data_IF_941443982440
#
_entry.id   IF_941443982440
#
_cell.length_a   1.000
_cell.length_b   1.000
_cell.length_c   1.000
_cell.angle_alpha   90.00
_cell.angle_beta   90.00
_cell.angle_gamma   90.00
#
_symmetry.space_group_name_H-M   'P 1'
#
loop_
_entity.id
_entity.type
_entity.pdbx_description
1 polymer ?
#
# COMPACT_ATOMS: atom_id res chain seq x y z
N UNK A 1 -8.05 -8.41 17.35
CA UNK A 1 -8.04 -7.40 16.54
C UNK A 1 -9.55 -6.42 17.06
N UNK A 2 -10.60 -6.74 17.54
CA UNK A 2 -12.09 -5.95 18.18
C UNK A 2 -11.06 -5.03 19.38
N UNK A 3 -10.51 -5.84 20.22
CA UNK A 3 -9.64 -4.85 21.49
C UNK A 3 -8.81 -3.86 21.00
N UNK A 4 -8.17 -4.35 20.19
CA UNK A 4 -7.54 -2.35 19.63
C UNK A 4 -7.72 -1.27 18.98
N UNK A 5 -9.38 -1.71 18.18
CA UNK A 5 -10.31 -1.23 17.89
C UNK A 5 -10.70 -0.45 18.70
N UNK A 6 -10.92 -0.92 19.76
CA UNK A 6 -11.68 0.11 21.11
C UNK A 6 -11.28 0.80 21.52
N UNK A 7 -9.75 0.29 21.95
CA UNK A 7 -8.55 1.13 22.77
C UNK A 7 -8.32 2.52 22.07
N UNK A 8 -8.16 2.42 20.70
CA UNK A 8 -8.06 3.67 19.69
C UNK A 8 -9.01 4.46 19.56
N UNK A 9 -10.23 4.04 19.40
CA UNK A 9 -11.61 4.53 19.68
C UNK A 9 -11.62 5.70 21.16
N UNK A 10 -11.36 4.81 21.82
CA UNK A 10 -11.44 5.44 23.12
C UNK A 10 -10.47 6.80 23.30
N UNK A 11 -9.54 6.51 23.54
CA UNK A 11 -8.38 7.30 23.32
C UNK A 11 -7.58 8.33 22.53
N UNK A 12 -8.35 7.94 21.37
CA UNK A 12 -8.40 8.98 20.27
C UNK A 12 -9.70 9.65 19.78
N UNK A 13 -9.93 10.98 19.73
CA UNK A 13 -10.97 11.30 19.40
C UNK A 13 -10.79 10.60 17.58
N UNK A 14 -11.17 10.11 17.17
CA UNK A 14 -11.82 10.07 16.06
C UNK A 14 -12.80 9.80 15.23
N UNK A 15 -12.75 10.59 13.91
CA UNK A 15 -14.33 10.77 13.03
C UNK A 15 -14.46 9.25 12.27
N UNK A 16 -15.49 8.04 12.72
CA UNK A 16 -15.91 7.15 11.33
C UNK A 16 -15.60 8.18 9.98
N UNK A 17 -14.79 8.17 9.22
CA UNK A 17 -14.70 7.99 7.86
C UNK A 17 -14.94 7.19 6.91
N UNK A 18 -15.51 5.81 7.26
CA UNK A 18 -15.60 4.89 6.37
C UNK A 18 -14.90 3.75 6.59
N UNK A 19 -14.93 2.81 5.90
CA UNK A 19 -13.95 1.59 5.37
C UNK A 19 -13.20 1.97 4.10
N UNK A 20 -12.16 1.29 4.45
CA UNK A 20 -10.23 1.72 3.70
C UNK A 20 -10.10 0.42 3.06
N UNK A 21 -10.01 0.39 1.92
CA UNK A 21 -10.01 -0.90 0.90
C UNK A 21 -9.02 -1.08 0.27
N UNK A 22 -7.49 -2.07 0.54
CA UNK A 22 -6.55 -2.07 -0.61
C UNK A 22 -7.00 -3.13 -1.68
N UNK A 23 -6.67 -3.12 -2.67
CA UNK A 23 -6.87 -4.04 -3.74
C UNK A 23 -5.44 -4.10 -4.34
N UNK A 24 -4.44 -4.99 -4.23
CA UNK A 24 -2.98 -4.95 -4.63
C UNK A 24 -3.15 -6.55 -5.98
N UNK A 25 -2.68 -6.26 -6.89
CA UNK A 25 -2.31 -6.98 -8.09
C UNK A 25 -0.97 -7.08 -8.81
N UNK A 26 -0.63 -7.99 -8.84
CA UNK A 26 0.76 -8.46 -9.78
C UNK A 26 0.52 -9.17 -10.99
N UNK A 27 0.75 -8.19 -11.68
CA UNK A 27 0.57 -8.34 -13.62
C UNK A 27 1.95 -8.80 -14.46
N UNK A 28 2.36 -10.30 -14.89
CA UNK A 28 3.31 -10.46 -15.45
C UNK A 28 3.51 -10.26 -16.84
N UNK A 29 4.43 -9.51 -17.55
CA UNK A 29 4.47 -9.71 -19.06
C UNK A 29 4.58 -10.96 -19.62
N UNK A 30 3.64 -10.45 -20.76
CA UNK A 30 3.78 -12.31 -21.81
C UNK A 30 4.13 -11.87 -23.39
N UNK A 31 4.82 -10.47 -23.61
CA UNK A 31 5.53 -10.38 -24.67
C UNK A 31 6.56 -11.03 -25.32
N UNK A 32 6.29 -12.01 -26.26
CA UNK A 32 7.68 -12.60 -26.79
C UNK A 32 8.67 -12.04 -27.43
N UNK A 33 10.02 -12.80 -27.22
CA UNK A 33 11.04 -12.38 -27.37
C UNK A 33 11.60 -11.12 -26.66
N UNK A 34 10.65 -10.92 -25.54
CA UNK A 34 11.47 -9.88 -24.40
C UNK A 34 12.72 -10.82 -23.74
N UNK A 35 13.62 -10.36 -23.36
CA UNK A 35 14.99 -11.33 -22.63
C UNK A 35 14.88 -11.37 -21.25
N UNK A 36 13.81 -10.08 -20.62
CA UNK A 36 13.55 -10.16 -19.35
C UNK A 36 12.10 -9.06 -19.12
N UNK A 37 10.99 -10.45 -19.09
CA UNK A 37 9.67 -9.95 -18.35
C UNK A 37 9.83 -9.03 -17.30
N UNK A 38 9.02 -8.22 -17.73
CA UNK A 38 8.44 -6.93 -16.45
C UNK A 38 7.14 -7.44 -15.18
N UNK A 39 7.74 -7.17 -14.50
CA UNK A 39 6.23 -7.22 -13.24
C UNK A 39 5.94 -6.04 -13.12
N UNK A 40 4.32 -5.70 -13.27
CA UNK A 40 3.87 -4.36 -13.08
C UNK A 40 2.77 -4.88 -11.31
N UNK A 41 3.04 -3.84 -10.58
CA UNK A 41 2.68 -4.03 -9.57
C UNK A 41 1.14 -3.12 -9.69
N UNK A 42 0.09 -3.02 -9.40
CA UNK A 42 -0.91 -2.31 -9.26
C UNK A 42 -1.73 -2.33 -7.61
N UNK A 43 -2.18 -1.09 -7.08
CA UNK A 43 -2.78 -0.56 -6.33
C UNK A 43 -3.70 0.05 -6.45
N UNK A 44 -5.38 -0.51 -5.95
CA UNK A 44 -6.07 0.46 -5.52
C UNK A 44 -6.57 0.87 -4.63
N UNK A 45 -6.74 2.13 -3.89
CA UNK A 45 -6.70 2.55 -2.61
C UNK A 45 -8.68 3.22 -2.66
N UNK A 46 -9.05 2.49 -1.87
CA UNK A 46 -10.51 3.57 -1.99
C UNK A 46 -10.95 3.86 -0.38
N UNK A 47 -10.63 5.63 -0.31
CA UNK A 47 -11.19 6.12 0.84
C UNK A 47 -12.02 6.66 0.17
N UNK A 48 -13.53 6.28 0.70
CA UNK A 48 -14.65 7.16 0.40
C UNK A 48 -15.33 6.63 -1.10
N UNK A 49 -14.69 5.21 -1.62
CA UNK A 49 -15.54 5.31 -3.08
C UNK A 49 -15.12 5.87 -4.38
N UNK A 50 -14.11 6.52 -4.02
CA UNK A 50 -13.14 7.39 -4.98
C UNK A 50 -11.67 6.10 -5.06
N UNK A 51 -11.72 4.91 -6.38
CA UNK A 51 -10.92 4.40 -6.61
C UNK A 51 -9.83 4.84 -7.58
N UNK A 52 -8.91 5.58 -6.58
CA UNK A 52 -7.60 5.92 -7.43
C UNK A 52 -6.86 4.72 -7.50
N UNK A 53 -6.06 4.21 -8.61
CA UNK A 53 -5.06 3.40 -8.62
C UNK A 53 -3.40 3.68 -8.88
N UNK A 54 -2.89 3.17 -8.57
CA UNK A 54 -1.75 3.45 -8.97
C UNK A 54 -0.68 2.04 -9.56
N UNK A 55 0.09 2.07 -10.33
CA UNK A 55 0.94 1.40 -11.00
C UNK A 55 2.00 1.54 -11.21
N UNK A 56 3.18 0.42 -10.59
CA UNK A 56 4.27 0.65 -10.47
C UNK A 56 4.72 -0.61 -11.47
N UNK A 57 5.90 0.08 -12.51
CA UNK A 57 6.36 -1.60 -13.38
C UNK A 57 7.62 -0.90 -13.14
N UNK A 58 8.66 -1.69 -13.12
CA UNK A 58 10.33 -1.89 -12.48
C UNK A 58 10.14 -0.84 -11.69
N UNK A 59 10.74 0.34 -12.04
CA UNK A 59 11.20 1.52 -11.20
C UNK A 59 10.00 2.41 -10.79
N UNK A 60 9.16 2.51 -11.60
CA UNK A 60 8.30 4.03 -11.95
C UNK A 60 6.96 3.89 -11.97
N UNK A 61 6.02 4.62 -10.76
CA UNK A 61 4.83 4.76 -9.83
C UNK A 61 3.97 5.62 -11.08
N UNK A 62 2.85 5.27 -11.04
CA UNK A 62 2.12 6.29 -12.08
C UNK A 62 0.61 6.32 -11.59
N UNK A 63 0.38 7.27 -11.34
CA UNK A 63 -1.25 7.19 -10.65
C UNK A 63 -2.09 7.17 -12.28
N UNK A 64 -3.37 6.32 -12.29
CA UNK A 64 -4.11 5.64 -13.10
C UNK A 64 -5.42 6.21 -12.68
N UNK A 65 -6.40 6.58 -13.51
CA UNK A 65 -8.00 6.19 -13.36
C UNK A 65 -8.38 5.31 -13.51
N UNK A 66 -9.61 4.93 -13.01
CA UNK A 66 -10.58 3.70 -12.83
C UNK A 66 -10.24 2.77 -13.47
N UNK A 67 -10.17 3.18 -14.82
CA UNK A 67 -10.68 2.20 -16.07
C UNK A 67 -9.17 1.96 -16.42
N UNK A 68 -8.25 1.53 -15.65
CA UNK A 68 -6.90 1.47 -15.85
C UNK A 68 -6.78 -0.60 -15.90
N UNK A 69 -8.00 -0.77 -14.83
CA UNK A 69 -8.28 -2.13 -14.90
C UNK A 69 -8.63 -2.74 -15.93
N UNK A 70 -9.90 -2.06 -16.38
CA UNK A 70 -10.33 -2.80 -17.67
C UNK A 70 -9.79 -2.64 -19.01
N UNK A 71 -8.72 -1.77 -18.96
CA UNK A 71 -7.58 -1.80 -20.06
C UNK A 71 -6.88 -3.08 -19.76
N UNK A 72 -6.53 -2.82 -18.84
CA UNK A 72 -5.61 -4.29 -18.19
C UNK A 72 -5.90 -5.30 -18.88
N UNK A 73 -7.41 -5.57 -18.61
CA UNK A 73 -8.09 -6.46 -18.82
C UNK A 73 -7.97 -7.05 -20.48
N UNK A 74 -8.28 -5.83 -21.13
CA UNK A 74 -8.29 -5.90 -22.99
C UNK A 74 -6.81 -6.48 -23.04
N UNK A 75 -5.64 -6.48 -22.35
CA UNK A 75 -4.37 -6.76 -22.93
C UNK A 75 -3.97 -7.90 -22.29
N UNK A 76 -4.61 -9.01 -22.40
CA UNK A 76 -4.10 -10.19 -21.77
C UNK A 76 -3.45 -10.81 -22.45
N UNK A 77 -2.72 -10.17 -23.74
CA UNK A 77 -1.81 -10.55 -24.40
C UNK A 77 -0.52 -10.33 -23.97
N UNK A 78 -0.18 -8.99 -23.02
CA UNK A 78 0.65 -8.44 -23.40
C UNK A 78 0.70 -8.55 -21.27
N UNK A 79 -0.32 -8.23 -20.87
CA UNK A 79 -0.35 -8.45 -18.92
C UNK A 79 -1.40 -9.67 -18.76
N UNK A 80 -0.62 -11.15 -18.36
CA UNK A 80 -0.90 -11.54 -17.08
C UNK A 80 -1.48 -11.26 -15.90
N UNK A 81 -2.76 -11.41 -15.11
CA UNK A 81 -2.48 -11.35 -13.92
C UNK A 81 -2.27 -12.19 -13.38
N UNK A 82 -0.83 -12.66 -12.60
CA UNK A 82 -0.94 -13.59 -11.41
C UNK A 82 -1.23 -14.01 -10.19
N UNK A 83 -1.46 -12.81 -9.80
CA UNK A 83 -1.81 -12.64 -8.20
C UNK A 83 -2.97 -11.53 -7.56
N UNK A 84 -3.68 -11.52 -6.86
CA UNK A 84 -4.63 -10.49 -6.10
C UNK A 84 -4.36 -10.46 -4.68
N UNK A 85 -4.38 -9.60 -3.99
CA UNK A 85 -4.06 -9.07 -2.41
C UNK A 85 -4.96 -8.07 -2.16
N UNK A 86 -6.41 -8.53 -1.57
CA UNK A 86 -6.90 -7.37 -0.75
C UNK A 86 -7.07 -7.62 0.65
N UNK A 87 -7.13 -6.33 0.96
CA UNK A 87 -6.89 -5.82 2.33
C UNK A 87 -7.90 -5.06 2.92
N UNK A 88 -8.89 -4.89 3.99
CA UNK A 88 -9.69 -4.03 4.53
C UNK A 88 -8.93 -3.70 6.26
N UNK A 89 -8.93 -2.20 6.03
CA UNK A 89 -8.37 -1.38 7.53
C UNK A 89 -9.91 -0.17 7.45
N UNK A 90 -10.14 -0.48 8.26
CA UNK A 90 -10.93 0.55 9.46
C UNK A 90 -9.75 1.61 9.43
N UNK A 91 -10.25 2.84 8.83
CA UNK A 91 -9.72 4.30 9.42
C UNK A 91 -10.45 5.14 10.40
N UNK A 92 -9.68 5.51 11.19
CA UNK A 92 -10.89 6.36 12.21
C UNK A 92 -9.27 7.93 11.47
N UNK A 93 -9.56 8.84 10.87
CA UNK A 93 -8.87 9.81 10.52
C UNK A 93 -8.47 10.79 11.85
N UNK A 94 -7.12 11.10 11.80
CA UNK A 94 -6.46 11.61 13.19
C UNK A 94 -5.75 12.81 12.12
N UNK A 95 -6.16 14.07 12.78
CA UNK A 95 -5.74 15.58 12.37
C UNK A 95 -4.02 15.50 12.49
N UNK A 96 -3.43 14.55 13.24
CA UNK A 96 -1.89 14.72 13.49
C UNK A 96 -1.36 13.27 13.68
N UNK A 97 -1.63 12.52 12.50
CA UNK A 97 -0.62 11.33 12.19
C UNK A 97 0.95 11.26 13.48
N UNK A 98 1.72 12.19 13.18
CA UNK A 98 3.21 11.99 13.96
C UNK A 98 2.77 12.21 15.88
N UNK A 99 1.26 12.97 16.12
CA UNK A 99 1.39 13.21 17.34
C UNK A 99 0.46 10.92 17.86
N UNK A 100 -0.29 10.68 17.11
CA UNK A 100 0.04 9.10 17.46
C UNK A 100 1.07 8.13 17.45
N UNK A 101 2.46 8.25 16.90
CA UNK A 101 3.28 7.74 16.69
C UNK A 101 4.26 7.37 17.89
N UNK A 102 3.66 7.98 18.99
CA UNK A 102 4.24 7.53 20.62
C UNK A 102 3.19 6.66 21.07
N UNK A 103 1.73 6.96 20.55
CA UNK A 103 0.85 5.86 21.34
C UNK A 103 0.49 4.57 20.69
N UNK A 104 1.09 4.70 19.39
CA UNK A 104 1.02 3.54 18.14
C UNK A 104 2.40 2.41 19.31
N UNK A 105 3.70 3.47 19.42
CA UNK A 105 4.91 2.55 19.42
C UNK A 105 4.42 2.44 20.78
N UNK A 106 4.18 2.90 22.09
CA UNK A 106 3.78 2.34 23.37
C UNK A 106 2.59 0.86 22.83
N UNK A 107 1.59 0.92 22.24
CA UNK A 107 0.56 0.13 22.45
C UNK A 107 1.64 -1.47 21.77
N UNK A 108 2.51 -1.10 20.26
CA UNK A 108 3.26 -1.98 19.84
C UNK A 108 4.20 -2.57 20.72
N UNK A 109 4.73 -2.17 21.91
CA UNK A 109 5.60 -2.54 22.54
C UNK A 109 4.77 -3.40 23.53
N UNK A 110 3.61 -3.00 24.08
CA UNK A 110 2.45 -3.51 24.93
C UNK A 110 2.07 -5.08 24.70
N UNK A 111 1.31 -4.59 22.93
CA UNK A 111 0.78 -6.23 22.59
C UNK A 111 1.65 -7.24 22.12
N UNK A 112 3.75 -6.70 21.53
CA UNK A 112 4.78 -7.38 21.18
C UNK A 112 4.90 -8.38 22.36
N UNK A 113 5.21 -9.75 21.97
CA UNK A 113 5.19 -10.98 22.70
C UNK A 113 7.07 -10.29 23.12
N UNK A 114 7.56 -10.95 24.48
CA UNK A 114 8.08 -10.26 25.05
C UNK A 114 10.05 -10.71 24.24
N UNK A 115 9.96 -12.11 23.47
CA UNK A 115 10.75 -12.73 22.20
C UNK A 115 10.70 -11.92 21.30
N UNK A 116 9.97 -11.25 20.43
CA UNK A 116 9.32 -10.46 19.28
C UNK A 116 10.65 -9.07 19.09
N UNK A 117 11.01 -9.23 17.82
CA UNK A 117 11.69 -7.93 17.55
C UNK A 117 11.01 -7.55 16.93
N UNK A 118 10.36 -6.37 17.43
CA UNK A 118 9.86 -5.05 16.49
C UNK A 118 11.03 -4.65 15.52
N UNK A 119 11.06 -4.93 14.17
CA UNK A 119 11.49 -4.36 13.09
C UNK A 119 10.61 -3.17 12.51
N UNK A 120 11.15 -2.02 13.37
CA UNK A 120 10.97 -0.89 12.77
C UNK A 120 10.84 -0.67 10.75
N UNK A 121 10.45 -0.54 10.39
CA UNK A 121 10.60 -0.36 8.93
C UNK A 121 11.16 0.76 8.32
N UNK A 122 12.23 0.79 8.64
CA UNK A 122 13.14 1.65 7.95
C UNK A 122 12.87 1.28 6.56
N UNK A 123 12.70 2.40 5.18
CA UNK A 123 13.21 2.81 3.99
C UNK A 123 13.95 1.97 3.73
N UNK A 124 14.85 0.70 3.72
CA UNK A 124 15.44 0.28 2.88
C UNK A 124 15.36 -0.03 1.51
N UNK A 125 15.86 1.06 0.50
CA UNK A 125 15.36 1.13 -0.73
C UNK A 125 15.61 2.50 -0.95
N UNK A 126 15.86 2.57 -2.48
CA UNK A 126 16.16 3.66 -3.18
C UNK A 126 15.45 4.94 -2.76
N UNK A 127 16.15 5.99 -2.87
CA UNK A 127 15.77 7.56 -2.28
C UNK A 127 13.87 7.82 -3.72
N UNK A 128 13.10 7.93 -2.71
CA UNK A 128 11.66 8.47 -3.69
C UNK A 128 12.41 9.29 -5.14
N UNK A 129 13.38 9.81 -5.09
CA UNK A 129 13.21 10.24 -6.37
C UNK A 129 13.83 8.98 -7.47
N UNK A 130 14.14 8.02 -7.06
CA UNK A 130 14.93 6.73 -7.96
C UNK A 130 13.21 6.00 -8.33
N UNK A 131 12.08 6.38 -8.19
CA UNK A 131 10.98 6.18 -8.45
C UNK A 131 10.28 7.04 -9.30
N UNK A 132 10.23 8.33 -9.28
CA UNK A 132 9.79 9.82 -9.37
C UNK A 132 8.96 10.44 -8.77
N UNK A 133 9.34 10.12 -7.25
CA UNK A 133 8.87 10.78 -5.81
C UNK A 133 9.39 12.00 -5.36
N UNK A 134 8.85 12.47 -4.86
CA UNK A 134 9.27 13.28 -4.14
C UNK A 134 10.34 13.60 -3.14
N UNK A 135 11.19 13.75 -2.44
CA UNK A 135 11.58 13.71 -1.17
C UNK A 135 11.03 14.62 -0.03
N UNK A 136 10.72 15.65 -0.37
CA UNK A 136 10.06 16.54 0.61
C UNK A 136 8.64 16.51 0.86
N UNK A 137 7.75 16.62 -0.53
CA UNK A 137 6.27 16.66 -0.27
C UNK A 137 5.80 15.07 -0.55
N UNK A 138 4.91 14.94 0.68
CA UNK A 138 4.25 13.57 0.78
C UNK A 138 2.90 13.21 -0.07
N UNK A 139 2.71 12.22 -1.02
CA UNK A 139 1.43 12.28 -1.39
C UNK A 139 0.90 11.31 -1.73
N UNK A 140 -0.54 10.71 -1.68
CA UNK A 140 -1.08 9.42 -2.13
C UNK A 140 -0.37 8.19 -2.61
N UNK A 141 0.80 8.64 -3.79
CA UNK A 141 1.38 7.85 -4.70
C UNK A 141 2.71 7.10 -3.76
N UNK A 142 2.96 8.19 -2.82
CA UNK A 142 4.36 7.65 -1.73
C UNK A 142 3.73 6.49 -1.09
N UNK A 143 2.27 6.70 -0.72
CA UNK A 143 1.54 5.71 0.55
C UNK A 143 1.77 4.97 -0.18
N UNK A 144 0.85 4.67 -1.55
CA UNK A 144 0.90 3.37 -2.30
C UNK A 144 2.24 2.72 -3.03
N UNK A 145 3.38 3.51 -2.79
CA UNK A 145 4.56 3.23 -2.98
C UNK A 145 5.16 2.40 -1.80
N UNK A 146 4.89 2.72 -0.98
CA UNK A 146 5.32 1.99 0.76
C UNK A 146 4.84 0.54 0.66
N UNK A 147 3.39 0.65 0.50
CA UNK A 147 2.30 -0.28 0.87
C UNK A 147 3.19 -1.81 -0.42
N UNK A 148 3.30 -0.99 -1.78
CA UNK A 148 3.77 -2.05 -2.61
C UNK A 148 4.60 -2.80 -2.54
N UNK A 149 6.12 -1.48 -1.89
CA UNK A 149 7.57 -2.00 -1.59
C UNK A 149 7.34 -3.32 -0.37
N UNK A 150 6.24 -3.17 0.75
CA UNK A 150 5.77 -3.22 2.02
C UNK A 150 5.57 -5.14 1.46
N UNK A 151 4.35 -4.94 0.90
CA UNK A 151 4.00 -6.44 0.14
C UNK A 151 4.73 -6.89 -0.62
N UNK A 152 5.71 -6.80 -1.60
CA UNK A 152 6.63 -7.30 -1.81
C UNK A 152 8.07 -8.05 -1.32
N UNK A 153 8.22 -7.31 -0.09
CA UNK A 153 9.50 -7.03 0.89
C UNK A 153 8.90 -9.08 1.68
N UNK A 154 7.53 -8.91 1.68
CA UNK A 154 6.86 -9.83 2.63
C UNK A 154 6.82 -10.97 1.53
N UNK A 155 6.86 -10.95 0.38
CA UNK A 155 7.01 -11.81 -1.09
C UNK A 155 4.98 -12.39 -0.97
N UNK A 156 4.39 -11.19 -0.68
CA UNK A 156 3.02 -11.59 -0.70
C UNK A 156 2.08 -10.85 -1.97
N UNK A 157 3.09 -10.20 -3.01
CA UNK A 157 2.84 -10.28 -4.31
C UNK A 157 4.09 -10.70 -4.98
#
# INVERSE_FOLDING_TARGET
>A
MRELHHLLTQKLPGVYVGQWQMRCKLYLEELPNVAQKKNMYSITMSPNFNETQYCLVDNVIVEAQGDMEAILAKLRNIWSLRKTVDAETEYLATVHPYASESLLNEFISLITPSKAVIEKWKPQGDSYASVGLSETEFTDTHRAYQILMLLKKENLL
#
